data_IF_510474110456
#
_entry.id   IF_510474110456
#
_cell.length_a   1.000
_cell.length_b   1.000
_cell.length_c   1.000
_cell.angle_alpha   90.00
_cell.angle_beta   90.00
_cell.angle_gamma   90.00
#
_symmetry.space_group_name_H-M   'P 1'
#
loop_
_entity.id
_entity.type
_entity.pdbx_description
1 polymer ?
#
# COMPACT_ATOMS: atom_id res chain seq x y z
N UNK A 1 16.93 -5.32 -3.10
CA UNK A 1 15.53 -5.16 -1.98
C UNK A 1 14.55 -4.01 -2.79
N UNK A 2 14.78 -2.60 -2.72
CA UNK A 2 14.32 -1.74 -3.02
C UNK A 2 13.36 -1.69 -4.05
N UNK A 3 13.93 -2.13 -5.68
CA UNK A 3 13.62 -2.36 -6.79
C UNK A 3 12.62 -3.49 -6.94
N UNK A 4 12.65 -4.59 -6.20
CA UNK A 4 11.63 -5.62 -5.68
C UNK A 4 10.39 -5.17 -4.88
N UNK A 5 10.86 -4.40 -4.15
CA UNK A 5 9.63 -3.70 -2.88
C UNK A 5 8.80 -2.83 -4.06
N UNK A 6 9.42 -2.19 -5.22
CA UNK A 6 8.65 -1.18 -5.55
C UNK A 6 7.72 -1.87 -6.96
N UNK A 7 8.48 -2.66 -7.02
CA UNK A 7 7.33 -3.81 -8.18
C UNK A 7 6.39 -4.37 -7.96
N UNK A 8 6.77 -5.00 -6.40
CA UNK A 8 5.44 -5.22 -5.54
C UNK A 8 4.56 -4.56 -5.47
N UNK A 9 4.95 -3.22 -5.02
CA UNK A 9 3.73 -1.87 -4.57
C UNK A 9 3.13 -1.27 -5.89
N UNK A 10 3.44 -1.17 -7.02
CA UNK A 10 3.09 -0.88 -8.11
C UNK A 10 2.08 -2.07 -8.62
N UNK A 11 2.50 -3.66 -8.76
CA UNK A 11 1.04 -4.22 -8.72
C UNK A 11 0.14 -3.66 -7.60
N UNK A 12 0.17 -4.12 -6.58
CA UNK A 12 -0.74 -3.42 -5.30
C UNK A 12 -1.18 -1.50 -6.21
N UNK A 13 -0.56 -0.91 -6.34
CA UNK A 13 -1.17 -0.08 -6.75
C UNK A 13 -2.27 0.01 -7.93
N UNK A 14 -1.70 -0.65 -9.29
CA UNK A 14 -2.73 -1.16 -10.38
C UNK A 14 -4.29 -1.85 -9.82
N UNK A 15 -3.78 -2.84 -8.66
CA UNK A 15 -5.16 -3.55 -8.24
C UNK A 15 -5.71 -2.37 -7.64
N UNK A 16 -5.38 -1.55 -6.72
CA UNK A 16 -6.28 -0.23 -6.11
C UNK A 16 -6.65 0.73 -6.74
N UNK A 17 -6.33 1.08 -7.98
CA UNK A 17 -6.98 1.94 -9.07
C UNK A 17 -8.14 0.75 -10.08
N UNK A 18 -7.66 -0.27 -9.94
CA UNK A 18 -9.12 -1.33 -10.73
C UNK A 18 -10.06 -1.52 -10.03
N UNK A 19 -9.47 -1.78 -8.67
CA UNK A 19 -10.73 -1.81 -7.80
C UNK A 19 -11.85 -0.32 -7.69
N UNK A 20 -10.82 0.70 -7.72
CA UNK A 20 -11.67 2.40 -7.98
C UNK A 20 -11.91 1.80 -9.05
N UNK A 21 -11.67 2.05 -10.19
CA UNK A 21 -12.36 1.72 -11.68
C UNK A 21 -13.47 1.26 -11.61
N UNK A 22 -13.62 -0.11 -11.22
CA UNK A 22 -15.09 -1.03 -11.15
C UNK A 22 -15.64 -0.27 -10.23
N UNK A 23 -15.69 0.37 -9.26
CA UNK A 23 -16.84 0.64 -8.40
C UNK A 23 -17.46 2.23 -8.89
N UNK A 24 -16.32 2.79 -9.60
CA UNK A 24 -16.90 4.19 -10.71
C UNK A 24 -17.89 3.79 -11.34
N UNK A 25 -17.38 2.41 -12.34
CA UNK A 25 -18.18 1.95 -12.99
C UNK A 25 -19.15 1.12 -12.86
N UNK A 26 -19.47 1.16 -11.70
CA UNK A 26 -20.75 0.79 -10.72
C UNK A 26 -20.67 -0.65 -10.71
N UNK A 27 -19.92 -1.26 -10.84
CA UNK A 27 -19.66 -2.72 -10.47
C UNK A 27 -19.12 -3.28 -9.15
N UNK A 28 -19.70 -4.23 -9.14
CA UNK A 28 -18.82 -4.65 -7.50
C UNK A 28 -17.87 -5.44 -8.44
N UNK A 29 -16.83 -5.16 -6.68
CA UNK A 29 -15.81 -5.88 -6.39
C UNK A 29 -15.29 -7.20 -6.36
N UNK A 30 -15.05 -7.80 -6.69
CA UNK A 30 -15.18 -9.37 -6.12
C UNK A 30 -14.13 -9.57 -4.90
N UNK A 31 -14.80 -10.58 -3.96
CA UNK A 31 -14.10 -10.35 -2.43
C UNK A 31 -12.53 -10.93 -2.82
N UNK A 32 -12.19 -11.49 -3.80
CA UNK A 32 -11.09 -12.06 -3.99
C UNK A 32 -9.92 -10.84 -4.20
N UNK A 33 -10.22 -9.97 -5.13
CA UNK A 33 -9.38 -9.09 -4.94
C UNK A 33 -9.18 -8.12 -4.38
N UNK A 34 -9.72 -7.55 -3.21
CA UNK A 34 -9.10 -6.87 -2.10
C UNK A 34 -8.57 -7.86 -1.09
N UNK A 35 -8.52 -9.15 -1.14
CA UNK A 35 -7.63 -10.53 -0.50
C UNK A 35 -6.38 -10.32 -1.16
N UNK A 36 -6.45 -10.36 -2.51
CA UNK A 36 -4.88 -10.54 -3.01
C UNK A 36 -4.40 -9.34 -2.68
N UNK A 37 -4.98 -8.08 -2.85
CA UNK A 37 -4.40 -6.97 -2.78
C UNK A 37 -3.86 -6.54 -1.61
N UNK A 38 -4.59 -6.85 -0.50
CA UNK A 38 -3.67 -6.82 1.09
C UNK A 38 -2.56 -8.33 0.91
N UNK A 39 -2.77 -9.46 0.13
CA UNK A 39 -1.55 -10.02 0.48
C UNK A 39 -0.33 -9.54 -0.48
N UNK A 40 -0.56 -8.84 -1.45
CA UNK A 40 0.57 -8.59 -2.62
C UNK A 40 1.07 -7.02 -1.23
N UNK A 41 0.43 -6.69 -0.95
CA UNK A 41 0.61 -5.39 0.04
C UNK A 41 1.76 -5.89 0.78
N UNK A 42 1.57 -6.67 1.88
CA UNK A 42 2.30 -7.73 3.32
C UNK A 42 3.82 -8.20 2.35
N UNK A 43 3.62 -8.83 0.99
CA UNK A 43 4.64 -9.10 0.13
C UNK A 43 5.37 -7.90 0.10
N UNK A 44 4.99 -6.77 -0.56
CA UNK A 44 6.10 -5.57 -1.05
C UNK A 44 6.06 -4.93 1.13
N UNK A 45 6.05 -4.86 1.75
CA UNK A 45 6.23 -4.55 2.92
C UNK A 45 7.50 -5.26 4.14
N UNK A 46 7.35 -6.89 3.32
CA UNK A 46 7.81 -7.29 3.91
C UNK A 46 9.43 -7.34 3.17
N UNK A 47 9.62 -7.13 1.87
CA UNK A 47 10.81 -6.66 1.29
C UNK A 47 11.20 -5.71 1.83
N UNK A 48 10.53 -4.42 2.07
CA UNK A 48 10.69 -3.41 2.81
C UNK A 48 11.61 -3.55 4.00
N UNK A 49 10.42 -4.03 4.89
CA UNK A 49 11.55 -5.08 5.94
C UNK A 49 12.83 -5.29 5.98
N UNK A 50 13.42 -6.48 5.11
CA UNK A 50 14.58 -6.91 5.01
C UNK A 50 15.24 -6.21 4.67
N UNK A 51 14.68 -5.25 3.58
CA UNK A 51 16.01 -4.21 3.16
C UNK A 51 16.48 -3.13 4.41
N UNK A 52 15.62 -2.97 5.39
CA UNK A 52 15.54 -2.17 6.62
C UNK A 52 16.56 -3.02 7.55
N UNK A 53 16.37 -4.30 7.22
CA UNK A 53 17.37 -5.52 8.57
C UNK A 53 18.82 -5.69 8.25
N UNK A 54 18.65 -5.43 6.43
CA UNK A 54 20.05 -5.45 5.80
C UNK A 54 20.91 -3.76 5.86
N UNK A 55 20.40 -2.62 7.15
CA UNK A 55 21.01 -1.77 7.36
C UNK A 55 20.39 -0.68 6.23
N UNK A 56 19.02 -0.64 5.51
CA UNK A 56 18.73 0.75 5.11
C UNK A 56 17.79 1.17 5.96
N UNK A 57 18.30 2.40 6.61
CA UNK A 57 17.71 2.94 7.59
C UNK A 57 16.53 3.69 6.74
N UNK A 58 16.75 4.30 5.52
CA UNK A 58 16.21 5.29 4.56
C UNK A 58 14.54 4.63 4.56
N UNK A 59 14.07 3.38 4.16
CA UNK A 59 12.87 3.12 4.37
C UNK A 59 11.82 2.64 5.85
N UNK A 60 12.31 3.21 6.96
CA UNK A 60 12.00 3.20 8.36
C UNK A 60 10.56 3.90 7.89
N UNK A 61 10.70 5.26 6.94
CA UNK A 61 9.63 6.18 6.97
C UNK A 61 8.36 5.11 6.27
N UNK A 62 9.13 4.27 5.16
CA UNK A 62 8.32 3.08 4.53
C UNK A 62 7.09 2.24 5.29
N UNK A 63 8.19 1.76 6.32
CA UNK A 63 7.60 1.19 7.25
C UNK A 63 6.85 1.71 8.12
N UNK A 64 6.82 2.72 8.59
CA UNK A 64 5.54 3.45 9.23
C UNK A 64 4.62 3.67 8.64
N UNK A 65 4.24 4.51 7.23
CA UNK A 65 3.33 4.12 6.48
C UNK A 65 2.52 2.83 6.23
N UNK A 66 3.61 1.88 5.91
CA UNK A 66 2.99 0.36 5.21
C UNK A 66 2.08 0.28 6.74
N UNK A 67 2.26 0.37 8.13
CA UNK A 67 1.83 0.02 9.18
C UNK A 67 0.45 0.75 9.36
N UNK A 68 0.20 1.98 9.40
CA UNK A 68 -1.04 2.45 9.34
C UNK A 68 -1.88 2.25 8.38
N UNK A 69 -1.33 2.19 6.34
CA UNK A 69 -2.22 1.85 5.54
C UNK A 69 -2.53 0.70 5.65
N UNK A 70 -2.07 -0.73 6.16
CA UNK A 70 -3.06 -1.76 6.26
C UNK A 70 -3.44 -1.62 7.62
N UNK A 71 -3.09 -0.94 8.89
CA UNK A 71 -4.61 -0.80 9.62
C UNK A 71 -5.71 -0.24 8.92
N UNK A 72 -5.66 1.03 8.60
CA UNK A 72 -6.45 1.17 7.28
C UNK A 72 -7.03 0.82 6.65
N UNK A 73 -6.54 -0.67 6.10
CA UNK A 73 -7.48 -1.56 5.05
C UNK A 73 -7.92 -2.46 5.66
N UNK A 74 -7.79 -2.93 7.04
CA UNK A 74 -8.29 -4.18 7.88
C UNK A 74 -9.46 -3.06 8.70
N UNK A 75 -9.56 -1.75 8.75
CA UNK A 75 -10.52 -1.34 9.21
C UNK A 75 -11.84 -0.72 8.38
N UNK A 76 -11.16 -0.84 7.08
CA UNK A 76 -12.09 -1.05 5.76
C UNK A 76 -12.93 -2.16 5.45
N UNK A 77 -12.21 -3.13 5.58
CA UNK A 77 -12.44 -4.66 5.52
C UNK A 77 -13.58 -5.51 6.41
N UNK A 78 -13.28 -5.00 7.68
CA UNK A 78 -14.14 -5.08 9.04
C UNK A 78 -15.41 -4.30 8.61
N UNK A 79 -15.39 -3.14 8.88
CA UNK A 79 -16.22 -2.13 8.21
C UNK A 79 -17.26 -2.47 7.28
N UNK A 80 -16.76 -2.89 5.98
CA UNK A 80 -17.30 -3.62 5.06
C UNK A 80 -18.33 -4.82 5.29
N UNK A 81 -17.26 -5.93 6.02
CA UNK A 81 -18.07 -6.94 6.41
C UNK A 81 -19.33 -6.83 7.59
N UNK A 82 -19.22 -5.86 8.52
CA UNK A 82 -20.52 -5.59 8.64
C UNK A 82 -21.59 -5.14 7.89
N UNK A 83 -21.26 -5.27 6.60
CA UNK A 83 -22.73 -4.58 5.78
C UNK A 83 -22.67 -2.76 5.96
N UNK A 84 -21.54 -2.12 6.83
CA UNK A 84 -21.23 -0.85 6.99
C UNK A 84 -20.75 -0.12 5.52
N UNK A 85 -21.22 0.74 5.21
CA UNK A 85 -20.20 1.89 4.42
C UNK A 85 -19.32 2.33 4.89
N UNK A 86 -17.76 1.88 4.10
CA UNK A 86 -16.71 2.87 4.56
C UNK A 86 -16.72 3.90 4.53
N UNK A 87 -16.38 5.17 5.50
CA UNK A 87 -16.21 6.39 5.19
C UNK A 87 -15.04 6.81 3.97
N UNK A 88 -15.90 7.66 3.70
CA UNK A 88 -14.87 8.17 2.48
C UNK A 88 -13.45 9.10 2.73
N UNK A 89 -13.53 8.98 4.28
CA UNK A 89 -12.17 10.14 4.14
C UNK A 89 -11.35 8.90 4.92
N UNK A 90 -11.63 8.02 5.78
CA UNK A 90 -10.39 7.04 5.62
C UNK A 90 -9.85 6.25 4.19
N UNK A 91 -10.81 6.26 3.18
CA UNK A 91 -10.57 5.61 1.82
C UNK A 91 -9.44 6.68 1.25
N UNK A 92 -10.07 7.91 1.25
CA UNK A 92 -8.81 9.12 0.58
C UNK A 92 -7.49 9.24 1.48
N UNK A 93 -7.69 8.99 2.66
CA UNK A 93 -6.29 9.08 3.44
C UNK A 93 -5.44 7.69 3.55
N UNK A 94 -6.15 6.16 3.11
CA UNK A 94 -5.33 5.19 2.92
C UNK A 94 -5.01 5.22 1.96
N UNK A 95 -5.75 5.77 0.72
CA UNK A 95 -5.23 5.81 -1.17
C UNK A 95 -3.79 7.17 -0.82
N UNK A 96 -4.25 8.01 -0.18
CA UNK A 96 -2.93 9.43 -0.07
C UNK A 96 -1.79 9.06 0.07
N UNK A 97 -1.62 8.11 1.29
CA UNK A 97 -0.55 7.14 2.46
C UNK A 97 0.10 6.21 1.04
N UNK A 98 -0.99 5.47 0.53
CA UNK A 98 -0.36 4.82 -0.14
C UNK A 98 0.76 5.36 -1.22
N UNK A 99 -0.12 6.50 -2.02
CA UNK A 99 0.69 6.88 -3.43
C UNK A 99 1.98 8.22 -2.51
N UNK A 100 2.41 8.25 -1.56
CA UNK A 100 3.30 8.97 -0.88
C UNK A 100 4.04 7.73 -0.40
N UNK A 101 3.85 6.65 0.25
CA UNK A 101 4.84 5.53 0.58
C UNK A 101 5.31 5.08 -1.07
N UNK A 102 4.24 5.06 -1.76
CA UNK A 102 4.82 4.28 -3.52
C UNK A 102 6.28 5.30 -3.84
N UNK A 103 5.35 6.57 -3.93
CA UNK A 103 6.25 7.66 -4.44
C UNK A 103 7.55 7.76 -3.81
N UNK A 104 7.90 7.70 -2.32
CA UNK A 104 8.82 7.98 -1.23
C UNK A 104 9.92 6.22 -1.51
N UNK A 105 9.17 5.27 -2.09
CA UNK A 105 10.24 3.98 -2.41
C UNK A 105 10.71 3.74 -3.24
N UNK A 106 10.16 4.66 -3.96
CA UNK A 106 10.32 4.89 -5.48
C UNK A 106 11.70 5.87 -5.60
N UNK A 107 11.17 6.92 -5.30
CA UNK A 107 12.49 7.92 -4.82
C UNK A 107 14.01 7.50 -4.41
N UNK A 108 13.66 6.71 -3.36
CA UNK A 108 14.77 5.77 -2.98
C UNK A 108 15.55 4.44 -3.69
N UNK A 109 14.80 4.32 -4.29
CA UNK A 109 15.23 2.92 -5.95
C UNK A 109 15.64 3.57 -6.70
N UNK A 110 15.21 4.67 -6.79
CA UNK A 110 16.25 5.56 -8.35
C UNK A 110 17.13 6.27 -7.64
N UNK A 111 17.18 6.62 -6.41
CA UNK A 111 18.25 6.95 -5.91
C UNK A 111 18.99 6.89 -4.57
N UNK A 112 19.89 5.75 -5.14
CA UNK A 112 20.04 5.19 -4.17
C UNK A 112 21.51 5.74 -3.00
N UNK A 113 21.74 7.05 -3.37
CA UNK A 113 22.35 7.98 -2.58
C UNK A 113 21.56 8.71 -1.96
N UNK A 114 20.58 9.32 -1.87
CA UNK A 114 19.73 10.05 -1.39
C UNK A 114 19.11 9.48 0.15
N UNK A 115 19.61 10.66 1.04
CA UNK A 115 18.60 10.28 2.34
C UNK A 115 17.79 11.74 3.24
N UNK A 116 16.64 11.33 3.34
CA UNK A 116 15.62 12.54 3.65
C UNK A 116 15.98 13.29 4.77
N UNK A 117 17.24 13.32 5.33
CA UNK A 117 17.63 13.97 6.81
C UNK A 117 19.89 13.98 6.36
#
# INVERSE_FOLDING_TARGET
MLVGALAAFTLVALMGLAMIGDVWAGRAVGPAYPMLHGAASLVGSALVIVAALEGDTRVYLNIGMAVVIIALGLLMGLTAKKGKRVPRAILVVHAGLAVICYLALGFFAFNPSATLI
#
